data_IF_498290334900
#
_entry.id   IF_498290334900
#
_cell.length_a   1.000
_cell.length_b   1.000
_cell.length_c   1.000
_cell.angle_alpha   90.00
_cell.angle_beta   90.00
_cell.angle_gamma   90.00
#
_symmetry.space_group_name_H-M   'P 1'
#
loop_
_entity.id
_entity.type
_entity.pdbx_description
1 polymer ?
#
# COMPACT_ATOMS: atom_id res chain seq x y z
N UNK A 1 -3.09 1.72 16.96
CA UNK A 1 -3.76 3.78 16.45
C UNK A 1 -2.33 3.70 15.89
N UNK A 2 -2.37 4.68 14.75
CA UNK A 2 -1.54 5.15 13.81
C UNK A 2 -1.01 6.61 14.32
N UNK A 3 0.43 6.56 13.76
CA UNK A 3 0.84 8.00 13.80
C UNK A 3 0.85 8.65 12.27
N UNK A 4 0.86 10.53 11.89
CA UNK A 4 0.68 10.66 10.90
C UNK A 4 1.97 9.91 9.91
N UNK A 5 2.86 10.01 10.67
CA UNK A 5 3.99 9.41 9.73
C UNK A 5 4.24 7.78 9.09
N UNK A 6 3.70 7.42 10.14
CA UNK A 6 3.38 5.79 9.58
C UNK A 6 1.93 5.57 8.48
N UNK A 7 0.77 6.40 8.78
CA UNK A 7 0.00 6.75 7.68
C UNK A 7 1.44 7.07 6.48
N UNK A 8 1.18 8.43 6.39
CA UNK A 8 2.72 8.48 5.09
C UNK A 8 3.57 7.68 4.61
N UNK A 9 4.15 6.65 5.26
CA UNK A 9 4.95 5.33 5.10
C UNK A 9 4.14 4.43 4.23
N UNK A 10 2.74 4.05 4.77
CA UNK A 10 1.70 3.15 3.61
C UNK A 10 1.77 3.73 2.74
N UNK A 11 1.43 4.80 2.25
CA UNK A 11 1.11 5.42 1.29
C UNK A 11 2.10 5.53 0.51
N UNK A 12 3.43 5.95 0.76
CA UNK A 12 4.77 5.37 0.36
C UNK A 12 4.60 3.94 -0.27
N UNK A 13 4.82 3.34 0.69
CA UNK A 13 4.76 1.86 0.47
C UNK A 13 4.11 1.15 -0.49
N UNK A 14 2.43 1.77 -0.48
CA UNK A 14 1.49 1.24 -1.56
C UNK A 14 1.84 1.87 -2.95
N UNK A 15 2.25 2.78 -3.16
CA UNK A 15 2.80 3.68 -4.26
C UNK A 15 3.75 3.02 -4.63
N UNK A 16 4.66 2.63 -4.26
CA UNK A 16 6.27 1.77 -4.56
C UNK A 16 5.92 0.43 -5.00
N UNK A 17 4.78 -0.33 -4.64
CA UNK A 17 4.56 -1.18 -4.54
C UNK A 17 3.50 -1.44 -6.06
N UNK A 18 2.85 -0.31 -6.16
CA UNK A 18 2.13 -0.11 -7.26
C UNK A 18 2.91 0.23 -8.96
N UNK A 19 3.88 0.60 -8.38
CA UNK A 19 5.30 1.03 -9.43
C UNK A 19 5.55 -0.42 -10.16
N UNK A 20 6.33 -1.07 -9.24
CA UNK A 20 6.83 -2.06 -8.86
C UNK A 20 5.54 -3.47 -9.97
N UNK A 21 4.66 -3.57 -9.79
CA UNK A 21 3.68 -4.23 -10.15
C UNK A 21 3.49 -4.11 -11.60
N UNK A 22 3.10 -2.71 -11.89
CA UNK A 22 3.19 -2.19 -13.46
C UNK A 22 4.58 -3.06 -14.25
N UNK A 23 5.66 -2.67 -13.33
CA UNK A 23 7.02 -2.82 -14.03
C UNK A 23 7.11 -4.27 -14.13
N UNK A 24 6.64 -4.68 -13.48
CA UNK A 24 6.50 -6.50 -13.47
C UNK A 24 5.37 -7.28 -14.32
N UNK A 25 4.36 -6.46 -14.36
CA UNK A 25 3.27 -7.78 -15.06
C UNK A 25 2.78 -6.59 -16.42
N UNK A 26 3.43 -5.42 -16.94
CA UNK A 26 3.31 -4.29 -17.99
C UNK A 26 2.32 -3.94 -17.71
N UNK A 27 1.17 -4.00 -16.42
CA UNK A 27 -0.02 -3.53 -16.19
C UNK A 27 -0.66 -3.69 -15.20
N UNK A 28 -2.24 -3.11 -14.94
CA UNK A 28 -3.36 -3.49 -13.61
C UNK A 28 -3.43 -4.91 -13.93
N UNK A 29 -3.21 -5.21 -12.74
CA UNK A 29 -4.19 -6.40 -12.23
C UNK A 29 -4.80 -6.16 -10.69
N UNK A 30 -5.31 -7.56 -9.80
CA UNK A 30 -6.30 -7.24 -8.83
C UNK A 30 -5.38 -6.68 -7.87
N UNK A 31 -4.43 -7.32 -7.29
CA UNK A 31 -3.43 -6.46 -6.34
C UNK A 31 -2.91 -5.02 -6.35
N UNK A 32 -2.97 -4.39 -7.44
CA UNK A 32 -2.88 -2.78 -8.14
C UNK A 32 -3.96 -2.39 -7.58
N UNK A 33 -5.39 -2.79 -8.18
CA UNK A 33 -6.34 -2.67 -8.13
C UNK A 33 -7.01 -2.64 -6.01
N UNK A 34 -6.48 -3.36 -5.67
CA UNK A 34 -6.46 -3.12 -3.79
C UNK A 34 -5.54 -2.53 -3.51
N UNK A 35 -4.58 -1.99 -4.01
CA UNK A 35 -3.36 -1.09 -3.43
C UNK A 35 -4.33 0.03 -3.43
N UNK A 36 -4.52 0.05 -4.99
CA UNK A 36 -4.89 1.80 -5.10
C UNK A 36 -6.07 2.18 -4.44
N UNK A 37 -6.99 1.37 -4.43
CA UNK A 37 -8.14 1.34 -3.26
C UNK A 37 -7.94 1.70 -2.09
N UNK A 38 -7.52 0.82 -1.23
CA UNK A 38 -6.44 1.02 0.04
C UNK A 38 -5.56 2.72 0.13
N UNK A 39 -4.42 2.77 -0.41
CA UNK A 39 -4.46 4.40 -0.77
C UNK A 39 -4.93 5.75 -0.99
N UNK A 40 -6.62 5.23 -1.68
CA UNK A 40 -7.84 6.39 -1.46
C UNK A 40 -8.13 6.28 -0.15
N UNK A 41 -8.06 5.61 0.86
CA UNK A 41 -9.15 4.91 2.15
C UNK A 41 -7.86 5.70 3.09
N UNK A 42 -6.44 5.43 2.81
CA UNK A 42 -5.76 6.19 3.46
C UNK A 42 -6.09 7.71 3.70
N UNK A 43 -5.69 8.21 2.56
CA UNK A 43 -5.80 9.56 2.45
C UNK A 43 -7.08 10.17 2.85
N UNK A 44 -8.23 9.53 2.97
CA UNK A 44 -9.38 10.04 3.80
C UNK A 44 -9.38 9.85 4.89
N UNK A 45 -8.64 8.68 6.12
CA UNK A 45 -8.68 8.21 7.21
C UNK A 45 -7.99 9.04 7.88
N UNK A 46 -8.61 9.38 9.34
CA UNK A 46 -7.36 9.71 10.26
C UNK A 46 -6.45 8.44 11.04
N UNK A 47 -5.15 9.21 10.73
CA UNK A 47 -4.08 8.15 11.79
C UNK A 47 -5.03 7.12 12.74
N UNK A 48 -5.28 7.94 13.81
CA UNK A 48 -5.98 6.82 14.70
C UNK A 48 -6.94 5.79 14.68
N UNK A 49 -7.14 6.16 13.16
CA UNK A 49 -8.25 5.13 12.60
C UNK A 49 -7.42 4.44 11.98
N UNK A 50 -6.70 3.79 11.59
CA UNK A 50 -5.50 2.93 11.16
C UNK A 50 -4.89 2.20 11.54
N UNK A 51 -5.19 0.66 11.21
CA UNK A 51 -4.07 0.11 11.72
C UNK A 51 -2.97 -0.12 11.14
N UNK A 52 -1.63 0.37 11.53
CA UNK A 52 -0.57 0.14 10.82
C UNK A 52 -0.01 -1.51 10.81
N UNK A 53 0.11 -1.90 11.89
CA UNK A 53 0.65 -3.02 11.60
C UNK A 53 -0.26 -4.21 10.47
N UNK A 54 -1.26 -4.48 10.48
CA UNK A 54 -2.10 -5.16 9.65
C UNK A 54 -1.77 -4.74 8.12
N UNK A 55 -2.08 -3.05 8.11
CA UNK A 55 -1.43 -2.73 6.81
C UNK A 55 -0.48 -2.93 6.27
N UNK A 56 0.38 -2.43 7.11
CA UNK A 56 2.28 -2.60 6.75
C UNK A 56 2.49 -4.23 6.34
N UNK A 57 2.15 -4.91 6.94
CA UNK A 57 2.12 -6.80 6.46
C UNK A 57 1.60 -6.76 4.99
N UNK A 58 0.58 -6.01 4.98
CA UNK A 58 -0.19 -6.94 3.33
C UNK A 58 0.82 -5.98 2.76
N UNK A 59 0.91 -4.61 2.96
CA UNK A 59 1.76 -3.73 1.67
C UNK A 59 3.24 -4.79 1.04
N UNK A 60 4.16 -5.00 2.50
CA UNK A 60 4.91 -5.62 3.11
C UNK A 60 5.28 -7.07 1.81
N UNK A 61 3.92 -8.15 1.71
CA UNK A 61 3.41 -9.43 1.28
C UNK A 61 3.62 -9.24 -0.22
N UNK A 62 2.82 -7.87 -0.23
CA UNK A 62 3.02 -7.47 -1.81
C UNK A 62 3.67 -7.01 -2.84
N UNK A 63 4.35 -6.34 -1.73
CA UNK A 63 5.98 -5.84 -2.39
C UNK A 63 7.08 -7.38 -2.70
N UNK A 64 6.85 -7.84 -1.74
CA UNK A 64 8.12 -9.18 -1.63
C UNK A 64 7.30 -10.16 -3.23
N UNK A 65 6.09 -9.92 -3.22
CA UNK A 65 5.74 -10.87 -4.39
C UNK A 65 6.29 -10.38 -5.63
N UNK A 66 6.23 -9.12 -5.86
CA UNK A 66 6.74 -8.38 -6.93
C UNK A 66 8.05 -7.90 -7.29
N UNK A 67 8.83 -8.08 -6.37
CA UNK A 67 9.93 -7.49 -6.07
C UNK A 67 11.11 -8.27 -7.00
N UNK A 68 11.03 -9.38 -7.55
CA UNK A 68 11.70 -10.02 -8.87
C UNK A 68 11.26 -10.36 -9.98
#
# INVERSE_FOLDING_TARGET
MATLMEKDSLINGISQTLGLIVAQTGGRNEDSELLAGLRNKLYALKPEEIDYEELSKLVREKFNKYKF
#
